data_IF_624670837104
#
_entry.id   IF_624670837104
#
_cell.length_a   1.000
_cell.length_b   1.000
_cell.length_c   1.000
_cell.angle_alpha   90.00
_cell.angle_beta   90.00
_cell.angle_gamma   90.00
#
_symmetry.space_group_name_H-M   'P 1'
#
loop_
_entity.id
_entity.type
_entity.pdbx_description
1 polymer ?
#
# COMPACT_ATOMS: atom_id res chain seq x y z
N UNK A 1 -44.57 -14.77 -75.76
CA UNK A 1 -43.33 -15.49 -74.49
C UNK A 1 -42.79 -14.32 -73.98
N UNK A 2 -42.28 -14.80 -72.52
CA UNK A 2 -42.71 -13.87 -71.21
C UNK A 2 -41.61 -14.13 -70.70
N UNK A 3 -40.55 -13.45 -70.72
CA UNK A 3 -39.20 -13.72 -69.90
C UNK A 3 -39.32 -13.08 -68.17
N UNK A 4 -38.97 -13.55 -67.57
CA UNK A 4 -38.91 -13.54 -66.19
C UNK A 4 -37.86 -12.94 -65.60
N UNK A 5 -37.75 -11.94 -64.91
CA UNK A 5 -36.77 -11.48 -64.35
C UNK A 5 -36.45 -12.12 -63.12
N UNK A 6 -35.51 -12.69 -62.59
CA UNK A 6 -35.06 -12.88 -61.18
C UNK A 6 -34.78 -11.76 -60.65
N UNK A 7 -34.48 -10.96 -59.65
CA UNK A 7 -34.03 -10.26 -58.49
C UNK A 7 -33.48 -11.15 -57.80
N UNK A 8 -32.10 -10.84 -57.85
CA UNK A 8 -31.52 -11.93 -56.67
C UNK A 8 -30.94 -10.69 -55.47
N UNK A 9 -31.82 -11.13 -54.05
CA UNK A 9 -31.50 -10.07 -53.04
C UNK A 9 -30.42 -10.76 -52.49
N UNK A 10 -29.16 -9.53 -52.48
CA UNK A 10 -27.89 -10.02 -52.05
C UNK A 10 -28.09 -9.54 -50.27
N UNK A 11 -28.37 -10.37 -49.37
CA UNK A 11 -28.54 -9.44 -47.69
C UNK A 11 -26.90 -9.37 -47.23
N UNK A 12 -27.06 -8.56 -46.66
CA UNK A 12 -25.44 -7.84 -45.98
C UNK A 12 -25.93 -8.83 -44.57
N UNK A 13 -25.00 -10.03 -44.44
CA UNK A 13 -25.25 -10.22 -42.87
C UNK A 13 -23.52 -9.11 -42.36
N UNK A 14 -23.88 -7.72 -41.62
CA UNK A 14 -23.67 -7.06 -40.76
C UNK A 14 -23.03 -7.96 -39.19
N UNK A 15 -21.81 -8.63 -39.52
CA UNK A 15 -21.37 -9.16 -37.98
C UNK A 15 -21.05 -7.79 -36.97
N UNK A 16 -22.06 -7.67 -36.07
CA UNK A 16 -21.42 -6.62 -35.21
C UNK A 16 -20.32 -7.22 -34.32
N UNK A 17 -19.78 -7.39 -33.86
CA UNK A 17 -18.13 -7.51 -32.99
C UNK A 17 -18.49 -6.79 -31.92
N UNK A 18 -19.23 -7.96 -31.14
CA UNK A 18 -19.41 -7.27 -29.12
C UNK A 18 -18.12 -7.23 -28.65
N UNK A 19 -17.42 -6.26 -28.60
CA UNK A 19 -15.65 -6.63 -27.78
C UNK A 19 -16.37 -6.09 -26.58
N UNK A 20 -16.54 -7.79 -25.57
CA UNK A 20 -16.84 -7.73 -24.47
C UNK A 20 -14.85 -7.18 -23.60
N UNK A 21 -15.24 -5.77 -23.54
CA UNK A 21 -14.50 -5.62 -22.58
C UNK A 21 -14.31 -5.99 -21.02
N UNK A 22 -13.67 -7.05 -20.98
CA UNK A 22 -13.28 -7.85 -19.65
C UNK A 22 -12.21 -6.83 -18.38
N UNK A 23 -13.49 -5.88 -17.76
CA UNK A 23 -13.30 -5.27 -16.67
C UNK A 23 -12.54 -6.11 -15.83
N UNK A 24 -11.38 -6.18 -16.26
CA UNK A 24 -10.37 -7.09 -15.23
C UNK A 24 -10.73 -6.16 -13.95
N UNK A 25 -11.11 -6.83 -12.52
CA UNK A 25 -11.02 -5.97 -11.30
C UNK A 25 -9.65 -5.88 -11.11
N UNK A 26 -8.95 -4.56 -11.03
CA UNK A 26 -8.07 -4.47 -10.15
C UNK A 26 -8.14 -4.88 -8.92
N UNK A 27 -6.87 -5.73 -8.38
CA UNK A 27 -7.06 -5.94 -6.42
C UNK A 27 -7.33 -4.43 -5.70
N UNK A 28 -8.06 -4.29 -5.18
CA UNK A 28 -8.15 -2.90 -4.06
C UNK A 28 -7.30 -3.05 -3.09
N UNK A 29 -6.08 -2.84 -3.23
CA UNK A 29 -4.69 -3.10 -1.87
C UNK A 29 -5.24 -2.45 -0.80
N UNK A 30 -5.41 -2.69 0.12
CA UNK A 30 -5.47 -2.52 1.37
C UNK A 30 -4.30 -1.44 1.96
N UNK A 31 -4.41 -0.51 2.71
CA UNK A 31 -3.29 0.06 2.89
C UNK A 31 -3.61 1.01 4.44
N UNK A 32 -2.42 0.82 5.67
CA UNK A 32 -2.64 1.61 6.61
C UNK A 32 -1.27 1.77 7.12
N UNK A 33 -1.13 2.16 8.10
CA UNK A 33 -0.10 1.71 9.48
C UNK A 33 -0.81 2.40 10.93
N UNK A 34 0.18 1.34 12.02
CA UNK A 34 -0.33 1.98 13.21
C UNK A 34 -0.04 3.51 13.34
N UNK A 35 -0.81 3.66 14.38
CA UNK A 35 -0.63 5.47 14.82
C UNK A 35 -0.54 5.55 16.49
N UNK A 36 -1.18 4.38 17.05
CA UNK A 36 -0.99 3.97 18.35
C UNK A 36 -0.99 2.62 18.68
N UNK A 37 -0.09 2.67 19.34
CA UNK A 37 1.38 3.06 18.98
C UNK A 37 2.21 3.01 17.96
N UNK A 38 2.67 4.48 17.70
CA UNK A 38 3.06 4.78 16.30
C UNK A 38 3.89 3.78 15.69
N UNK A 39 3.97 3.25 14.70
CA UNK A 39 5.04 2.18 13.73
C UNK A 39 6.65 2.84 13.52
N UNK A 40 7.66 1.86 13.27
CA UNK A 40 8.44 2.63 12.81
C UNK A 40 8.58 3.09 11.65
N UNK A 41 7.65 2.80 10.73
CA UNK A 41 7.79 3.69 8.99
C UNK A 41 6.72 4.91 9.72
N UNK A 42 5.65 4.56 10.23
CA UNK A 42 4.95 6.18 10.06
C UNK A 42 5.41 7.07 11.21
N UNK A 43 6.77 6.32 12.18
CA UNK A 43 7.36 7.56 13.03
C UNK A 43 8.37 8.12 11.89
N UNK A 44 9.41 7.37 11.09
CA UNK A 44 10.32 8.17 10.19
C UNK A 44 9.33 8.70 9.32
N UNK A 45 8.48 8.13 8.44
CA UNK A 45 7.61 9.29 8.01
C UNK A 45 7.18 10.93 8.49
N UNK A 46 6.48 10.72 9.83
CA UNK A 46 6.43 12.31 10.71
C UNK A 46 7.57 13.20 10.29
N UNK A 47 8.76 12.05 11.08
CA UNK A 47 10.05 13.08 10.92
C UNK A 47 9.87 13.75 9.54
N UNK A 48 9.82 13.28 8.28
CA UNK A 48 10.14 13.97 7.24
C UNK A 48 10.67 12.79 6.27
N UNK A 49 10.36 12.47 4.94
CA UNK A 49 11.35 11.86 3.99
C UNK A 49 12.87 12.64 3.71
N UNK A 50 12.85 13.83 3.64
CA UNK A 50 13.85 14.25 3.16
C UNK A 50 14.62 15.13 3.94
N UNK A 51 14.47 15.24 5.43
CA UNK A 51 14.87 15.43 6.53
C UNK A 51 14.60 14.97 7.78
N UNK A 52 14.84 13.50 8.10
CA UNK A 52 14.46 13.07 9.22
C UNK A 52 15.65 13.39 10.48
N UNK A 53 14.88 13.17 11.32
CA UNK A 53 15.47 13.83 12.87
C UNK A 53 16.24 13.48 13.15
N UNK A 54 15.43 12.02 13.74
CA UNK A 54 16.31 10.84 14.51
C UNK A 54 17.40 9.93 14.03
N UNK A 55 18.30 9.46 14.41
CA UNK A 55 19.88 9.14 13.64
C UNK A 55 18.96 7.92 13.14
N UNK A 56 18.37 6.59 13.72
CA UNK A 56 17.84 5.38 13.07
C UNK A 56 16.77 5.72 11.55
N UNK A 57 16.12 7.00 11.40
CA UNK A 57 15.30 7.36 10.45
C UNK A 57 15.84 7.83 9.51
N UNK A 58 17.35 8.90 9.76
CA UNK A 58 18.35 9.38 9.00
C UNK A 58 19.03 8.00 8.12
N UNK A 59 19.81 7.05 9.01
CA UNK A 59 19.95 6.13 8.46
C UNK A 59 19.12 5.41 7.09
N UNK A 60 17.88 5.35 7.96
CA UNK A 60 16.96 4.61 6.75
C UNK A 60 17.08 4.80 5.45
N UNK A 61 16.49 6.26 5.39
CA UNK A 61 16.57 6.91 4.20
C UNK A 61 18.18 6.92 3.53
N UNK A 62 19.37 6.81 4.51
CA UNK A 62 20.66 6.59 3.67
C UNK A 62 20.49 5.30 3.40
N UNK A 63 20.59 4.24 4.14
CA UNK A 63 20.35 2.76 3.12
C UNK A 63 19.30 2.33 2.09
N UNK A 64 17.88 3.04 2.00
CA UNK A 64 17.09 2.88 1.73
C UNK A 64 16.30 3.87 0.69
N UNK A 65 16.68 4.92 0.74
CA UNK A 65 15.73 6.18 0.21
C UNK A 65 15.10 6.73 0.53
N UNK A 66 14.45 7.53 -0.13
CA UNK A 66 13.10 8.16 0.36
C UNK A 66 11.72 7.56 0.35
N UNK A 67 12.03 7.17 -0.99
CA UNK A 67 10.34 5.76 -1.20
C UNK A 67 9.51 5.05 -0.29
N UNK A 68 10.88 4.39 0.41
CA UNK A 68 9.70 3.92 1.39
C UNK A 68 8.98 4.30 2.63
N UNK A 69 9.26 6.05 2.72
CA UNK A 69 8.56 6.03 3.54
C UNK A 69 7.29 7.60 2.88
N UNK A 70 7.64 7.12 1.74
CA UNK A 70 6.52 7.48 1.30
C UNK A 70 5.43 7.32 0.94
N UNK A 71 5.84 5.56 0.78
CA UNK A 71 4.71 4.40 0.87
C UNK A 71 5.01 3.78 1.99
N UNK A 72 4.46 4.78 3.07
CA UNK A 72 4.36 3.99 4.57
C UNK A 72 3.22 3.22 4.62
N UNK A 73 2.04 3.42 4.16
CA UNK A 73 1.36 2.07 4.04
C UNK A 73 1.26 1.07 3.62
N UNK A 74 1.92 0.87 2.73
CA UNK A 74 1.97 -0.48 2.02
C UNK A 74 3.36 -1.81 2.54
N UNK A 75 3.61 -1.73 3.97
CA UNK A 75 4.03 -2.48 4.37
C UNK A 75 3.54 -4.14 4.29
N UNK A 76 3.46 -5.38 3.28
CA UNK A 76 2.40 -5.93 3.13
C UNK A 76 3.17 -7.20 2.24
N UNK A 77 2.39 -8.18 2.46
CA UNK A 77 2.35 -9.34 1.07
C UNK A 77 1.37 -9.59 0.53
N UNK A 78 1.40 -9.39 -0.77
CA UNK A 78 0.18 -9.91 -1.34
C UNK A 78 -0.79 -10.80 -1.78
N UNK A 79 0.20 -11.98 -1.31
CA UNK A 79 -0.51 -13.35 -1.45
C UNK A 79 -0.21 -13.82 -0.20
N UNK A 80 -0.18 -13.66 1.63
CA UNK A 80 -0.28 -14.03 2.22
C UNK A 80 -0.79 -15.47 2.93
N UNK A 81 -2.36 -15.57 2.77
CA UNK A 81 -3.12 -16.07 2.88
C UNK A 81 -3.17 -17.00 3.96
N UNK A 82 -3.02 -15.92 4.87
CA UNK A 82 -2.71 -16.24 6.59
C UNK A 82 -1.44 -17.14 6.70
N UNK A 83 -0.57 -17.00 5.65
CA UNK A 83 1.22 -17.84 6.13
C UNK A 83 2.45 -17.10 6.41
N UNK A 84 2.12 -16.30 6.93
CA UNK A 84 2.29 -15.23 7.37
C UNK A 84 4.02 -15.63 8.10
N UNK A 85 4.15 -16.80 9.02
CA UNK A 85 4.97 -17.60 9.80
C UNK A 85 5.74 -18.09 8.99
N UNK A 86 5.12 -18.55 7.38
CA UNK A 86 6.13 -19.31 6.66
C UNK A 86 6.87 -18.39 5.40
N UNK A 87 5.95 -17.03 4.79
CA UNK A 87 6.38 -16.09 4.04
C UNK A 87 7.84 -15.13 4.77
N UNK A 88 7.78 -15.06 5.94
CA UNK A 88 8.42 -14.26 6.62
C UNK A 88 8.96 -14.91 7.65
N UNK A 89 10.81 -14.72 7.17
CA UNK A 89 11.84 -15.56 8.15
C UNK A 89 11.75 -14.76 9.04
N UNK A 90 12.82 -15.19 10.12
CA UNK A 90 13.39 -14.52 11.37
C UNK A 90 14.47 -13.46 11.42
N UNK A 91 13.86 -12.68 11.72
CA UNK A 91 14.79 -11.39 11.34
C UNK A 91 13.95 -10.30 10.30
N UNK A 92 13.24 -10.75 9.93
CA UNK A 92 12.58 -10.19 8.59
C UNK A 92 11.07 -9.63 8.56
N UNK A 93 10.63 -9.63 10.26
CA UNK A 93 9.30 -9.38 10.39
C UNK A 93 9.01 -8.24 10.33
N UNK A 94 9.18 -7.32 10.59
CA UNK A 94 9.09 -5.26 10.34
C UNK A 94 8.86 -4.93 9.35
N UNK A 95 10.14 -5.71 8.06
CA UNK A 95 9.86 -5.65 6.75
C UNK A 95 8.88 -5.97 5.52
N UNK A 96 8.04 -7.01 6.36
CA UNK A 96 7.35 -8.58 5.92
C UNK A 96 8.19 -9.18 5.03
N UNK A 97 9.44 -8.98 4.78
CA UNK A 97 10.70 -9.66 4.19
C UNK A 97 10.57 -8.95 2.97
N UNK A 98 10.05 -7.53 2.59
CA UNK A 98 10.33 -6.69 1.56
C UNK A 98 11.80 -6.04 1.82
N UNK A 99 12.66 -6.56 0.54
CA UNK A 99 14.10 -5.56 0.38
C UNK A 99 13.31 -3.88 0.46
N UNK A 100 12.61 -3.12 -0.01
CA UNK A 100 12.32 -1.73 0.17
C UNK A 100 11.97 -1.75 1.59
N UNK A 101 11.39 -2.52 2.44
CA UNK A 101 11.15 -1.78 3.92
C UNK A 101 12.78 -2.65 4.46
N UNK A 102 13.53 -3.44 4.21
CA UNK A 102 14.36 -4.08 4.72
C UNK A 102 14.70 -3.06 6.39
N UNK A 103 15.51 -1.62 6.32
CA UNK A 103 15.68 -0.73 7.48
C UNK A 103 15.17 -1.05 8.44
N UNK A 104 13.37 -1.62 8.14
CA UNK A 104 12.54 -2.19 9.33
C UNK A 104 13.13 -2.82 10.23
N UNK A 105 13.72 -3.70 9.58
CA UNK A 105 14.04 -5.02 10.72
C UNK A 105 15.59 -4.39 11.35
N UNK A 106 16.28 -3.45 11.14
CA UNK A 106 16.98 -3.20 12.21
C UNK A 106 16.84 -3.72 13.80
N UNK A 107 17.95 -4.34 14.47
CA UNK A 107 17.79 -4.08 15.58
C UNK A 107 18.88 -3.32 16.89
N UNK A 108 17.76 -2.59 16.91
CA UNK A 108 18.36 -1.03 17.56
C UNK A 108 17.46 -0.69 18.73
N UNK A 109 17.73 0.13 19.53
CA UNK A 109 17.43 0.79 20.60
C UNK A 109 17.16 1.88 20.20
N UNK A 110 17.03 2.43 19.23
CA UNK A 110 17.59 4.30 19.44
C UNK A 110 15.97 4.22 18.05
N UNK A 111 15.16 3.10 17.94
CA UNK A 111 14.11 3.88 17.52
C UNK A 111 12.92 4.53 17.82
N UNK A 112 12.02 5.29 17.46
CA UNK A 112 10.71 6.34 18.23
C UNK A 112 10.21 5.07 18.54
N UNK A 113 9.86 5.52 19.66
CA UNK A 113 9.14 4.46 21.01
C UNK A 113 7.49 5.44 21.02
N UNK A 114 6.95 4.64 22.11
CA UNK A 114 5.54 4.94 22.57
C UNK A 114 5.87 4.67 23.83
N UNK A 115 5.87 5.32 25.18
CA UNK A 115 5.57 5.16 27.20
C UNK A 115 4.67 4.26 26.78
N UNK A 116 4.62 2.90 27.32
CA UNK A 116 2.93 2.31 27.71
C UNK A 116 3.63 1.82 29.01
N UNK A 117 2.18 1.59 29.63
CA UNK A 117 1.80 0.86 31.05
C UNK A 117 1.30 -1.11 30.49
N UNK A 118 1.01 -1.86 31.73
CA UNK A 118 0.00 -2.83 31.56
C UNK A 118 -0.99 -2.02 31.87
N UNK A 119 -2.19 -3.25 31.06
CA UNK A 119 -3.59 -3.37 31.36
C UNK A 119 -4.33 -2.66 29.74
N UNK A 120 -5.45 -2.19 30.28
CA UNK A 120 -5.87 -1.52 28.99
C UNK A 120 -5.32 -0.62 27.89
N UNK A 121 -5.19 -0.55 26.91
CA UNK A 121 -4.43 -0.15 25.66
C UNK A 121 -5.36 0.26 24.31
N UNK A 122 -5.80 1.62 24.23
CA UNK A 122 -6.10 1.70 23.04
C UNK A 122 -5.48 1.84 21.95
N UNK A 123 -5.87 0.90 21.05
CA UNK A 123 -4.92 0.43 19.63
C UNK A 123 -5.32 1.50 18.15
N UNK A 124 -4.70 2.41 18.01
CA UNK A 124 -5.26 3.66 16.44
C UNK A 124 -4.06 2.90 15.24
N UNK A 125 -5.49 3.00 14.18
CA UNK A 125 -4.70 2.08 12.82
C UNK A 125 -5.35 2.97 12.06
N UNK A 126 -4.16 3.59 10.71
CA UNK A 126 -4.86 4.51 10.08
C UNK A 126 -5.01 4.00 8.99
N UNK A 127 -6.07 3.64 8.18
CA UNK A 127 -6.18 3.44 7.05
C UNK A 127 -6.73 4.27 6.28
N UNK A 128 -5.94 3.99 4.76
CA UNK A 128 -5.67 4.74 3.41
C UNK A 128 -6.49 4.38 2.58
N UNK A 129 -6.87 2.71 2.65
CA UNK A 129 -8.08 1.45 2.05
C UNK A 129 -8.50 0.99 2.89
N UNK A 130 -9.54 1.23 3.08
CA UNK A 130 -10.52 -0.21 4.47
C UNK A 130 -10.78 -1.22 3.82
N UNK A 131 -10.44 -2.51 4.56
CA UNK A 131 -10.95 -3.46 3.88
C UNK A 131 -11.76 -4.24 5.35
N UNK A 132 -12.56 -5.51 4.92
CA UNK A 132 -12.59 -6.93 6.01
C UNK A 132 -11.52 -7.65 5.90
N UNK A 133 -11.41 -8.03 7.25
CA UNK A 133 -9.80 -8.62 7.53
C UNK A 133 -9.89 -8.82 8.94
N UNK A 134 -9.00 -9.36 9.51
CA UNK A 134 -8.85 -9.86 10.72
C UNK A 134 -7.31 -9.07 11.38
N UNK A 135 -6.71 -8.01 12.01
CA UNK A 135 -5.88 -7.14 12.97
C UNK A 135 -5.45 -7.87 13.57
N UNK A 136 -4.25 -8.96 13.88
CA UNK A 136 -3.88 -9.86 15.06
C UNK A 136 -2.67 -8.88 15.49
N UNK A 137 -2.54 -8.82 16.81
CA UNK A 137 -1.40 -7.67 17.38
C UNK A 137 -1.01 -8.37 18.34
N UNK A 138 0.60 -8.71 18.53
CA UNK A 138 1.27 -9.54 19.58
C UNK A 138 2.33 -8.43 20.12
N UNK A 139 2.81 -8.63 21.09
CA UNK A 139 3.90 -8.26 21.99
C UNK A 139 5.00 -9.46 22.13
N UNK A 140 6.41 -8.16 22.51
CA UNK A 140 7.33 -9.68 22.48
C UNK A 140 7.30 -10.21 23.91
N UNK A 141 8.06 -11.32 24.23
CA UNK A 141 8.45 -11.64 25.42
C UNK A 141 8.91 -10.70 26.59
N UNK A 142 8.73 -11.43 28.04
CA UNK A 142 9.44 -10.54 28.95
C UNK A 142 11.09 -11.60 28.66
N UNK A 143 12.26 -10.02 28.67
CA UNK A 143 13.19 -10.76 28.48
C UNK A 143 13.66 -10.64 26.73
N UNK A 144 13.08 -9.93 26.25
CA UNK A 144 13.47 -9.58 24.72
C UNK A 144 14.53 -8.90 24.22
N UNK A 145 15.86 -8.98 23.55
CA UNK A 145 16.67 -8.00 23.83
C UNK A 145 16.82 -7.63 22.12
N UNK A 146 16.20 -6.22 22.67
CA UNK A 146 16.16 -4.88 21.37
C UNK A 146 17.31 -4.84 20.45
N UNK A 147 18.34 -5.78 20.81
CA UNK A 147 19.43 -5.10 19.80
C UNK A 147 19.73 -6.53 19.24
N UNK A 148 18.67 -7.79 19.03
CA UNK A 148 18.92 -9.17 18.34
C UNK A 148 17.87 -8.95 17.34
N UNK A 149 17.82 -9.11 16.20
CA UNK A 149 16.77 -9.64 14.78
C UNK A 149 15.66 -10.29 15.92
N UNK A 150 14.15 -9.91 15.71
CA UNK A 150 13.21 -10.11 15.72
C UNK A 150 12.54 -11.53 15.25
N UNK A 151 12.60 -12.66 16.27
CA UNK A 151 11.80 -13.60 15.37
C UNK A 151 10.40 -13.99 16.16
N UNK A 152 10.18 -14.81 15.43
CA UNK A 152 8.61 -15.67 15.58
C UNK A 152 8.40 -15.87 17.04
N UNK A 153 9.45 -16.64 17.68
CA UNK A 153 9.57 -17.11 19.04
C UNK A 153 9.73 -16.01 20.05
N UNK A 154 9.85 -14.68 19.69
CA UNK A 154 10.39 -13.35 20.65
C UNK A 154 8.90 -13.12 21.05
N UNK A 155 7.52 -13.51 20.08
CA UNK A 155 6.20 -12.59 20.29
C UNK A 155 5.85 -13.72 21.09
N UNK A 156 4.95 -13.07 22.17
CA UNK A 156 3.94 -14.23 22.92
C UNK A 156 3.06 -14.48 22.21
N UNK A 157 3.05 -15.94 23.01
CA UNK A 157 2.02 -16.47 21.80
C UNK A 157 0.59 -16.30 21.90
N UNK A 158 -0.39 -15.73 22.88
CA UNK A 158 -1.33 -15.05 22.63
C UNK A 158 -1.17 -13.53 22.70
N UNK A 159 -2.23 -12.97 21.45
CA UNK A 159 -2.33 -12.13 21.11
C UNK A 159 -2.98 -11.20 22.13
N UNK A 160 -2.48 -9.91 21.98
CA UNK A 160 -2.52 -8.87 23.10
C UNK A 160 -4.13 -7.88 22.58
N UNK A 161 -4.24 -8.40 21.29
CA UNK A 161 -5.98 -7.81 21.01
C UNK A 161 -5.84 -8.29 19.43
N UNK A 162 -7.29 -8.59 19.32
CA UNK A 162 -7.65 -9.25 18.04
C UNK A 162 -8.70 -8.33 17.35
N UNK A 163 -9.06 -7.38 16.17
CA UNK A 163 -9.99 -6.88 15.49
C UNK A 163 -10.38 -7.31 14.55
N UNK A 164 -12.02 -7.17 14.49
CA UNK A 164 -12.44 -7.55 12.94
C UNK A 164 -12.71 -6.17 12.42
N UNK A 165 -11.93 -5.97 11.27
CA UNK A 165 -11.83 -4.82 10.64
C UNK A 165 -13.34 -4.84 9.57
N UNK A 166 -14.01 -3.82 8.90
CA UNK A 166 -14.82 -3.37 8.15
C UNK A 166 -14.37 -2.82 6.80
N UNK A 167 -15.14 -2.96 6.05
CA UNK A 167 -14.51 -2.54 4.39
C UNK A 167 -14.91 -0.34 4.66
N UNK A 168 -15.41 -0.30 6.17
CA UNK A 168 -15.84 1.33 6.45
C UNK A 168 -14.60 1.82 7.68
N UNK A 169 -14.13 2.66 7.45
CA UNK A 169 -13.17 3.32 8.99
C UNK A 169 -13.81 4.62 9.23
N UNK A 170 -13.63 4.68 10.42
CA UNK A 170 -14.07 6.30 11.17
C UNK A 170 -13.50 6.66 11.07
N UNK A 171 -13.73 8.08 10.56
CA UNK A 171 -12.65 9.30 10.24
C UNK A 171 -10.93 8.59 9.70
N UNK A 172 -11.07 7.72 8.83
CA UNK A 172 -9.83 7.22 8.59
C UNK A 172 -8.85 6.38 9.15
N UNK A 173 -9.91 5.88 9.93
CA UNK A 173 -9.47 5.02 11.51
C UNK A 173 -10.13 3.67 12.19
N UNK A 174 -9.02 2.72 12.39
CA UNK A 174 -9.76 1.70 13.00
C UNK A 174 -9.21 2.00 14.24
N UNK A 175 -10.17 2.07 15.03
CA UNK A 175 -9.62 2.05 16.78
C UNK A 175 -10.19 1.39 17.44
N UNK A 176 -9.54 0.56 18.21
CA UNK A 176 -9.93 -0.52 18.88
C UNK A 176 -8.84 -0.82 20.22
N UNK A 177 -8.79 -1.78 21.46
CA UNK A 177 -8.53 -1.90 22.39
C UNK A 177 -8.12 -3.12 22.97
N UNK A 178 -7.00 -3.83 23.65
CA UNK A 178 -6.32 -5.12 23.80
C UNK A 178 -6.08 -4.63 25.39
N UNK A 179 -5.57 -5.76 25.69
CA UNK A 179 -4.69 -5.78 27.49
C UNK A 179 -2.86 -5.82 26.95
N UNK A 180 -2.39 -4.80 27.38
CA UNK A 180 -1.08 -5.14 27.69
C UNK A 180 -0.67 -6.31 28.62
N UNK A 181 0.22 -6.77 28.45
CA UNK A 181 0.90 -7.82 30.22
C UNK A 181 2.01 -6.49 30.68
N UNK A 182 2.33 -6.86 31.88
CA UNK A 182 3.35 -6.68 32.71
C UNK A 182 4.65 -6.66 32.12
N UNK A 183 5.62 -5.88 31.90
CA UNK A 183 6.54 -5.61 31.35
C UNK A 183 7.31 -5.26 31.61
N UNK A 184 9.09 -4.88 31.74
CA UNK A 184 9.69 -4.07 31.99
C UNK A 184 10.66 -3.26 31.03
N UNK A 185 10.93 -2.34 30.22
CA UNK A 185 11.89 -1.97 29.36
C UNK A 185 11.53 -2.09 27.78
N UNK A 186 11.99 -2.25 26.73
CA UNK A 186 11.62 -2.02 25.22
C UNK A 186 11.19 -3.09 24.89
N UNK A 187 10.22 -3.18 24.55
CA UNK A 187 9.71 -4.46 23.53
C UNK A 187 8.90 -3.61 22.06
N UNK A 188 8.58 -4.41 21.41
CA UNK A 188 8.11 -4.69 20.37
C UNK A 188 6.63 -5.11 20.34
N UNK A 189 5.92 -4.34 19.23
CA UNK A 189 4.40 -4.28 19.35
C UNK A 189 4.28 -4.75 17.75
N UNK A 190 3.65 -6.41 17.59
CA UNK A 190 4.06 -6.45 16.23
C UNK A 190 2.25 -7.08 15.64
N UNK A 191 1.88 -6.34 14.70
CA UNK A 191 0.72 -6.43 13.96
C UNK A 191 0.24 -7.02 12.73
N UNK A 192 -0.57 -7.67 12.75
CA UNK A 192 -0.29 -8.60 11.33
C UNK A 192 -2.22 -8.45 10.97
N UNK A 193 -2.24 -7.80 9.59
CA UNK A 193 -3.69 -7.72 9.09
C UNK A 193 -3.96 -8.09 8.11
N UNK A 194 -4.70 -9.81 8.78
CA UNK A 194 -5.19 -10.56 7.30
C UNK A 194 -6.59 -10.24 7.26
N UNK A 195 -6.43 -9.92 5.27
CA UNK A 195 -7.66 -9.22 4.87
C UNK A 195 -8.67 -10.77 4.52
N UNK A 196 -10.12 -10.56 4.40
CA UNK A 196 -10.64 -11.32 4.11
C UNK A 196 -11.52 -11.72 2.75
N UNK A 197 -11.05 -10.51 2.35
CA UNK A 197 -11.36 -10.18 0.86
C UNK A 197 -10.29 -10.10 -0.16
N UNK A 198 -9.37 -10.85 -0.15
CA UNK A 198 -7.96 -10.71 -0.71
C UNK A 198 -7.12 -11.43 -0.10
N UNK A 199 -6.39 -12.56 -0.80
CA UNK A 199 -4.96 -12.98 0.07
C UNK A 199 -4.03 -12.07 0.71
N UNK A 200 -4.31 -10.82 0.73
CA UNK A 200 -2.79 -9.81 0.86
C UNK A 200 -2.79 -10.18 2.26
N UNK A 201 -2.23 -9.34 3.13
CA UNK A 201 -1.46 -9.01 4.21
C UNK A 201 -0.89 -7.83 4.63
N UNK A 202 -0.92 -7.30 5.74
CA UNK A 202 -0.36 -5.57 6.34
C UNK A 202 0.66 -6.13 7.51
N UNK A 203 1.55 -5.85 7.51
CA UNK A 203 2.25 -5.85 8.59
C UNK A 203 2.83 -4.74 9.08
N UNK A 204 3.10 -4.51 11.06
CA UNK A 204 3.96 -3.72 11.14
C UNK A 204 4.63 -3.55 12.48
N UNK A 205 5.74 -2.95 12.74
CA UNK A 205 6.61 -3.20 14.25
C UNK A 205 6.38 -1.70 14.33
N UNK A 206 5.95 -1.47 16.10
CA UNK A 206 6.00 -0.21 17.18
C UNK A 206 6.81 -0.51 17.99
N UNK A 207 7.79 0.25 18.40
CA UNK A 207 8.50 0.01 19.48
C UNK A 207 7.69 1.05 20.98
N UNK A 208 7.52 0.06 21.84
CA UNK A 208 7.15 0.47 23.12
C UNK A 208 8.16 0.63 24.38
N UNK A 209 8.13 1.38 25.35
CA UNK A 209 8.64 1.32 26.68
C UNK A 209 7.94 1.66 27.88
N UNK A 210 8.24 0.71 28.18
CA UNK A 210 7.23 -0.01 29.71
C UNK A 210 8.21 1.29 30.72
N UNK A 211 6.92 1.87 31.10
CA UNK A 211 7.02 2.95 32.50
C UNK A 211 8.64 4.26 31.80
N UNK A 212 8.07 4.51 30.27
CA UNK A 212 8.88 5.66 30.18
C UNK A 212 7.80 7.05 30.15
N UNK A 213 8.23 7.97 30.33
CA UNK A 213 7.79 9.37 30.82
C UNK A 213 8.20 9.92 29.99
N UNK A 214 9.12 10.03 28.70
CA UNK A 214 9.53 10.24 27.15
C UNK A 214 8.01 10.46 26.17
N UNK A 215 8.43 11.66 25.39
CA UNK A 215 7.11 12.02 24.92
C UNK A 215 7.06 10.60 23.65
N UNK A 216 6.27 10.08 23.77
CA UNK A 216 5.48 9.28 22.64
C UNK A 216 5.91 9.85 21.02
N UNK A 217 6.39 9.04 20.44
CA UNK A 217 6.86 8.92 18.87
C UNK A 217 5.52 9.62 18.62
N UNK A 218 5.45 10.25 17.53
CA UNK A 218 4.62 11.55 16.75
C UNK A 218 3.94 10.29 15.59
N UNK A 219 2.83 10.59 15.21
CA UNK A 219 2.07 10.20 13.94
C UNK A 219 1.92 11.06 13.03
N UNK A 220 2.27 10.47 11.50
CA UNK A 220 1.97 11.78 10.38
C UNK A 220 0.98 12.48 10.74
N UNK A 221 0.82 13.77 10.47
CA UNK A 221 -0.56 14.53 10.06
C UNK A 221 -1.11 14.34 9.45
N UNK A 222 -2.74 14.78 8.90
CA UNK A 222 -3.55 14.43 7.95
C UNK A 222 -2.81 15.73 6.68
N UNK A 223 -2.41 16.71 7.42
CA UNK A 223 -2.14 18.01 6.14
C UNK A 223 -0.42 17.40 5.70
N UNK A 224 0.03 16.76 6.03
CA UNK A 224 1.57 16.35 5.76
C UNK A 224 1.29 14.64 4.79
N UNK A 225 0.31 14.05 5.27
CA UNK A 225 -0.05 13.03 4.07
C UNK A 225 -0.43 13.26 3.19
N UNK A 226 -1.39 14.33 3.22
CA UNK A 226 -2.08 15.12 2.21
C UNK A 226 -1.02 15.72 0.89
N UNK A 227 0.00 16.79 1.53
CA UNK A 227 1.13 17.10 1.02
C UNK A 227 1.96 16.28 0.46
N UNK A 228 2.40 15.24 0.86
CA UNK A 228 2.80 14.19 0.43
C UNK A 228 2.54 13.07 -0.57
N UNK A 229 0.57 12.82 -0.60
CA UNK A 229 0.73 12.06 -0.91
C UNK A 229 1.04 11.68 -3.01
N UNK A 230 1.24 13.00 -3.73
CA UNK A 230 1.60 12.79 -4.75
C UNK A 230 3.16 12.00 -4.98
N UNK A 231 4.22 12.45 -4.08
CA UNK A 231 4.83 10.89 -4.04
C UNK A 231 5.04 9.58 -3.89
N UNK A 232 4.05 9.55 -2.65
CA UNK A 232 3.78 7.99 -3.03
C UNK A 232 3.35 7.37 -4.47
N UNK A 233 4.29 5.99 -4.49
CA UNK A 233 4.10 4.99 -5.76
C UNK A 233 2.72 4.29 -5.43
N UNK A 234 2.01 4.17 -4.47
CA UNK A 234 0.80 3.19 -4.01
C UNK A 234 -0.33 3.71 -4.48
N UNK A 235 -0.66 3.10 -5.34
CA UNK A 235 -2.32 3.55 -6.47
C UNK A 235 -3.30 3.11 -4.71
N UNK A 236 -3.59 4.86 -4.97
CA UNK A 236 -4.85 4.91 -3.88
C UNK A 236 -5.95 5.00 -4.90
N UNK A 237 -6.69 3.91 -5.44
CA UNK A 237 -7.92 3.55 -6.13
C UNK A 237 -9.12 3.96 -5.39
N UNK A 238 -9.87 5.24 -4.92
CA UNK A 238 -10.68 5.75 -4.49
C UNK A 238 -11.97 4.99 -3.54
N UNK A 239 -10.99 3.99 -2.42
CA UNK A 239 -11.71 3.45 -1.45
C UNK A 239 -11.70 4.12 -0.48
N UNK A 240 -12.37 5.05 -0.04
CA UNK A 240 -12.86 5.64 1.39
C UNK A 240 -11.96 5.73 2.81
N UNK A 241 -10.94 6.81 2.70
CA UNK A 241 -9.57 6.88 3.95
C UNK A 241 -8.97 8.20 3.68
N UNK A 242 -8.74 8.30 2.49
CA UNK A 242 -7.88 9.60 2.24
C UNK A 242 -9.16 10.71 1.94
N UNK A 243 -8.27 11.92 2.16
CA UNK A 243 -9.06 12.86 1.56
C UNK A 243 -9.20 13.36 0.61
N UNK A 244 -10.52 13.52 -0.50
CA UNK A 244 -10.47 13.79 -1.78
C UNK A 244 -9.62 14.98 -2.06
N UNK A 245 -8.53 14.95 -2.99
CA UNK A 245 -8.37 16.22 -3.52
C UNK A 245 -9.53 17.20 -4.03
N UNK A 246 -9.61 18.26 -3.65
CA UNK A 246 -10.65 19.50 -3.82
C UNK A 246 -10.45 18.84 -5.59
N UNK A 247 -11.73 19.10 -6.28
CA UNK A 247 -11.55 18.76 -7.98
C UNK A 247 -10.90 20.04 -8.58
N UNK A 248 -10.34 19.29 -9.37
CA UNK A 248 -9.40 20.39 -10.29
C UNK A 248 -10.47 21.26 -10.68
N UNK A 249 -10.95 21.89 -10.68
CA UNK A 249 -11.96 23.29 -11.06
C UNK A 249 -11.65 23.42 -12.58
N UNK A 250 -12.51 22.91 -13.45
CA UNK A 250 -12.22 23.17 -14.61
C UNK A 250 -12.06 24.54 -15.26
N UNK A 251 -10.57 24.45 -16.16
CA UNK A 251 -10.53 26.12 -16.44
C UNK A 251 -11.60 26.29 -17.35
N UNK A 252 -12.41 27.60 -16.38
CA UNK A 252 -13.11 28.32 -17.32
C UNK A 252 -12.99 28.73 -19.00
N UNK A 253 -13.83 28.91 -19.64
CA UNK A 253 -13.57 28.77 -21.05
C UNK A 253 -13.46 30.48 -21.40
N UNK A 254 -11.81 31.10 -21.47
CA UNK A 254 -11.69 32.43 -21.40
C UNK A 254 -12.34 32.09 -23.46
N UNK A 255 -13.16 33.25 -23.23
CA UNK A 255 -13.47 33.88 -25.04
C UNK A 255 -12.36 34.05 -25.31
N UNK A 256 -11.65 33.31 -26.92
CA UNK A 256 -10.56 33.98 -27.69
C UNK A 256 -11.13 33.70 -28.70
N UNK A 257 -11.50 34.85 -29.54
CA UNK A 257 -12.25 34.47 -31.16
C UNK A 257 -10.88 34.32 -31.75
N UNK A 258 -10.29 33.76 -32.40
CA UNK A 258 -9.56 33.64 -33.58
C UNK A 258 -9.87 32.42 -34.85
N UNK A 259 -9.71 33.39 -36.53
CA UNK A 259 -10.70 32.87 -37.41
C UNK A 259 -10.05 31.44 -37.44
N UNK A 260 -10.57 30.53 -38.15
CA UNK A 260 -10.64 28.84 -38.27
C UNK A 260 -9.95 29.15 -40.07
N UNK A 261 -8.79 28.20 -39.88
CA UNK A 261 -8.47 27.89 -41.05
C UNK A 261 -8.33 26.69 -41.53
N UNK A 262 -8.97 26.36 -42.68
CA UNK A 262 -9.57 25.26 -43.24
C UNK A 262 -8.32 24.03 -43.40
N UNK A 263 -7.98 23.09 -42.89
CA UNK A 263 -6.61 22.41 -43.53
C UNK A 263 -7.31 20.45 -43.66
N UNK A 264 -7.13 20.44 -45.25
CA UNK A 264 -7.52 19.57 -45.87
C UNK A 264 -6.96 18.04 -45.47
N UNK A 265 -7.45 17.22 -45.54
CA UNK A 265 -7.28 15.93 -45.05
C UNK A 265 -6.95 15.01 -46.38
N UNK A 266 -5.76 14.97 -46.38
CA UNK A 266 -5.00 14.00 -47.67
C UNK A 266 -5.13 12.59 -47.54
N UNK A 267 -5.97 12.04 -47.94
CA UNK A 267 -5.08 9.96 -47.39
C UNK A 267 -4.36 9.77 -48.90
N UNK A 268 -3.42 8.99 -48.44
CA UNK A 268 -2.44 8.35 -48.95
C UNK A 268 -3.10 6.71 -48.65
N UNK A 269 -3.08 6.13 -49.56
CA UNK A 269 -3.61 4.54 -49.10
C UNK A 269 -2.27 4.13 -50.14
N UNK A 270 -1.62 3.06 -49.22
CA UNK A 270 -0.52 2.50 -49.97
C UNK A 270 -0.09 0.94 -49.86
N UNK A 271 -0.80 0.39 -51.11
CA UNK A 271 -0.46 -1.58 -51.10
C UNK A 271 0.32 -1.76 -51.72
N UNK A 272 0.40 -2.80 -51.07
CA UNK A 272 1.36 -4.42 -51.25
C UNK A 272 2.46 -4.27 -52.03
N UNK A 273 3.20 -5.02 -51.95
CA UNK A 273 3.95 -5.81 -52.53
C UNK A 273 5.08 -6.90 -52.31
N UNK A 274 4.66 -8.01 -52.26
CA UNK A 274 5.60 -8.60 -51.48
C UNK A 274 6.78 -9.51 -52.71
N UNK A 275 7.95 -9.92 -52.33
CA UNK A 275 9.03 -10.36 -52.83
C UNK A 275 9.21 -11.81 -52.43
N UNK A 276 9.23 -12.80 -52.55
CA UNK A 276 10.70 -13.86 -51.81
C UNK A 276 11.45 -13.96 -52.99
N UNK A 277 12.50 -14.34 -52.13
CA UNK A 277 13.53 -15.23 -52.88
C UNK A 277 14.45 -15.68 -51.90
N UNK A 278 14.64 -17.04 -51.79
CA UNK A 278 15.14 -18.30 -51.58
C UNK A 278 16.58 -18.13 -51.83
N UNK A 279 18.09 -18.18 -51.41
CA UNK A 279 18.98 -19.22 -51.41
C UNK A 279 19.92 -19.18 -50.34
N UNK A 280 20.26 -20.05 -49.67
CA UNK A 280 20.69 -21.44 -50.11
C UNK A 280 22.73 -20.90 -50.33
N UNK A 281 23.46 -21.24 -48.72
CA UNK A 281 24.69 -22.39 -49.11
C UNK A 281 26.12 -21.19 -48.46
N UNK A 282 26.79 -21.96 -47.34
CA UNK A 282 28.05 -21.71 -47.58
C UNK A 282 28.86 -21.47 -46.66
N UNK A 283 29.19 -22.11 -45.52
CA UNK A 283 30.68 -21.75 -45.34
C UNK A 283 30.32 -22.53 -43.61
#
# INVERSE_FOLDING_TARGET
MSARRTAASLGVLGATSLTLLTLTPTPASAHGAMFNPVSRIAACYAEGPEHPVSQVCKDLVADSGTQPLYDWNEVNIANANGQSRQLIPDGRLCSANRDKYRALDWARTDWPSTGVAAGQFDFKFRVTAAHSGTMTVYITKQGFDPTKPLKWSDLDDTPVATYRTSRTATDGYYNFTGTLPARTGRHIIYKVWQRDDSPEAFYSCSDVVYGSTTKAAAAPSEQKMTADAPHSTVAHHGHGGDPTPPAATPPSPSDSTAPQALAAVSTASAAAGGLLLLRRRRG
#
